data_IF_014396389054
#
_entry.id   IF_014396389054
#
_cell.length_a   1.000
_cell.length_b   1.000
_cell.length_c   1.000
_cell.angle_alpha   90.00
_cell.angle_beta   90.00
_cell.angle_gamma   90.00
#
_symmetry.space_group_name_H-M   'P 1'
#
loop_
_entity.id
_entity.type
_entity.pdbx_description
1 polymer ?
#
# COMPACT_ATOMS: atom_id res chain seq x y z
N UNK A 1 34.95 -13.39 7.96
CA UNK A 1 33.36 -13.57 9.02
C UNK A 1 32.40 -12.58 9.29
N UNK A 2 33.61 -11.56 10.63
CA UNK A 2 33.02 -10.38 10.89
C UNK A 2 32.02 -9.60 9.99
N UNK A 3 32.99 -9.00 8.40
CA UNK A 3 32.77 -8.09 7.24
C UNK A 3 31.39 -8.74 6.74
N UNK A 4 31.05 -9.85 6.46
CA UNK A 4 29.60 -10.51 6.09
C UNK A 4 28.58 -10.47 7.19
N UNK A 5 29.16 -10.43 8.26
CA UNK A 5 27.70 -10.03 9.52
C UNK A 5 27.57 -8.57 9.48
N UNK A 6 28.08 -7.64 9.37
CA UNK A 6 28.21 -6.00 9.39
C UNK A 6 27.49 -5.76 8.32
N UNK A 7 27.74 -6.11 7.36
CA UNK A 7 27.25 -5.73 5.62
C UNK A 7 25.10 -6.11 5.73
N UNK A 8 25.54 -7.59 6.61
CA UNK A 8 23.72 -8.22 6.36
C UNK A 8 22.81 -7.59 7.41
N UNK A 9 23.77 -6.93 8.67
CA UNK A 9 22.70 -6.41 9.80
C UNK A 9 22.30 -4.68 9.00
N UNK A 10 23.49 -4.26 8.29
CA UNK A 10 23.24 -3.01 7.65
C UNK A 10 22.13 -3.57 6.39
N UNK A 11 22.45 -4.01 5.45
CA UNK A 11 21.33 -4.12 4.30
C UNK A 11 20.00 -4.47 5.01
N UNK A 12 19.99 -5.03 5.71
CA UNK A 12 17.92 -5.44 6.57
C UNK A 12 17.98 -4.05 7.39
N UNK A 13 18.43 -3.22 8.15
CA UNK A 13 18.16 -2.01 8.83
C UNK A 13 17.77 -1.34 7.76
N UNK A 14 18.36 -0.94 6.32
CA UNK A 14 17.80 -0.45 5.35
C UNK A 14 16.79 -0.60 4.58
N UNK A 15 16.61 -2.14 4.39
CA UNK A 15 15.40 -2.48 3.87
C UNK A 15 14.13 -2.12 4.66
N UNK A 16 14.46 -2.40 6.35
CA UNK A 16 13.12 -2.01 6.88
C UNK A 16 12.98 -0.82 7.25
N UNK A 17 13.66 0.30 7.07
CA UNK A 17 13.69 1.81 6.78
C UNK A 17 13.10 1.88 5.63
N UNK A 18 13.61 1.51 4.69
CA UNK A 18 12.86 1.82 3.16
C UNK A 18 11.44 1.28 3.09
N UNK A 19 11.22 0.20 3.56
CA UNK A 19 9.50 0.05 3.90
C UNK A 19 8.80 0.65 4.84
N UNK A 20 9.35 0.83 5.65
CA UNK A 20 8.18 2.22 6.75
C UNK A 20 8.73 3.84 5.68
N UNK A 21 9.58 4.16 5.27
CA UNK A 21 9.26 5.21 4.30
C UNK A 21 8.11 5.08 3.23
N UNK A 22 8.43 3.94 2.58
CA UNK A 22 7.58 3.83 1.37
C UNK A 22 6.07 3.40 1.83
N UNK A 23 5.60 2.75 3.25
CA UNK A 23 4.31 2.91 3.59
C UNK A 23 3.66 4.04 3.65
N UNK A 24 4.41 4.61 4.28
CA UNK A 24 4.43 6.47 4.57
C UNK A 24 3.75 7.15 3.33
N UNK A 25 4.86 7.11 2.45
CA UNK A 25 4.55 7.92 1.26
C UNK A 25 3.23 7.10 0.84
N UNK A 26 3.01 6.26 0.44
CA UNK A 26 1.72 5.58 -0.11
C UNK A 26 0.21 5.80 0.75
N UNK A 27 0.55 5.60 1.77
CA UNK A 27 -0.22 6.33 2.98
C UNK A 27 -0.60 8.15 2.65
N UNK A 28 0.21 8.78 2.63
CA UNK A 28 -0.02 10.19 2.21
C UNK A 28 -0.51 10.41 1.09
N UNK A 29 -0.25 9.92 -0.08
CA UNK A 29 -1.04 9.77 -1.41
C UNK A 29 -2.31 9.72 -1.87
N UNK A 30 -2.41 8.33 -0.63
CA UNK A 30 -4.15 8.24 -0.90
C UNK A 30 -5.01 9.22 0.66
N UNK A 31 -4.12 9.42 1.37
CA UNK A 31 -4.74 10.61 2.38
C UNK A 31 -5.11 11.61 1.61
N UNK A 32 -4.39 12.23 0.87
CA UNK A 32 -4.11 13.50 0.29
C UNK A 32 -5.09 13.10 -0.91
N UNK A 33 -5.52 12.49 -1.84
CA UNK A 33 -6.47 12.14 -3.14
C UNK A 33 -7.59 12.42 -2.35
N UNK A 34 -8.00 11.97 -1.39
CA UNK A 34 -9.64 11.04 -0.78
C UNK A 34 -10.20 12.13 0.38
N UNK A 35 -9.27 12.36 1.29
CA UNK A 35 -9.66 13.13 2.57
C UNK A 35 -9.30 14.48 2.87
N UNK A 36 -8.33 14.77 1.81
CA UNK A 36 -7.78 15.84 2.47
C UNK A 36 -8.87 17.32 1.97
N UNK A 37 -9.11 18.61 2.50
CA UNK A 37 -9.83 19.15 2.60
C UNK A 37 -9.99 19.99 0.92
N UNK A 38 -8.50 19.34 0.35
CA UNK A 38 -8.25 20.31 -1.32
C UNK A 38 -8.89 18.61 -2.36
N UNK A 39 -9.30 17.86 -1.82
CA UNK A 39 -9.61 16.90 -2.60
C UNK A 39 -11.37 16.97 -3.25
N UNK A 40 -10.83 16.81 -4.59
CA UNK A 40 -11.93 17.02 -5.26
C UNK A 40 -12.46 15.83 -6.29
N UNK A 41 -13.52 15.84 -6.84
CA UNK A 41 -13.82 14.64 -7.02
C UNK A 41 -12.31 13.65 -8.51
N UNK A 42 -11.59 15.00 -9.11
CA UNK A 42 -10.59 14.59 -9.85
C UNK A 42 -9.76 14.00 -9.61
N UNK A 43 -9.32 13.91 -7.92
CA UNK A 43 -8.62 13.82 -7.28
C UNK A 43 -8.95 12.11 -6.44
N UNK A 44 -10.55 11.88 -6.09
CA UNK A 44 -10.56 11.23 -5.54
C UNK A 44 -11.21 9.61 -6.85
N UNK A 45 -11.12 9.99 -8.52
CA UNK A 45 -11.26 9.30 -9.05
C UNK A 45 -9.07 8.88 -9.44
N UNK A 46 -8.81 9.41 -9.31
CA UNK A 46 -7.49 9.65 -8.85
C UNK A 46 -6.81 8.58 -8.23
N UNK A 47 -7.46 8.54 -7.45
CA UNK A 47 -6.85 7.48 -6.10
C UNK A 47 -7.64 6.01 -6.25
N UNK A 48 -8.79 6.11 -7.03
CA UNK A 48 -9.53 5.10 -7.39
C UNK A 48 -8.80 4.07 -8.86
N UNK A 49 -8.28 5.23 -9.46
CA UNK A 49 -6.97 4.67 -10.71
C UNK A 49 -5.70 4.00 -10.02
N UNK A 50 -5.14 4.71 -9.07
CA UNK A 50 -3.93 4.53 -8.42
C UNK A 50 -4.03 3.40 -7.48
N UNK A 51 -5.36 3.19 -6.61
CA UNK A 51 -5.45 1.84 -6.03
C UNK A 51 -4.96 0.65 -6.58
N UNK A 52 -5.64 0.91 -7.86
CA UNK A 52 -5.15 -0.52 -9.10
C UNK A 52 -3.85 -0.57 -9.36
N UNK A 53 -3.45 0.55 -9.98
CA UNK A 53 -2.17 0.61 -10.98
C UNK A 53 -0.64 0.33 -9.91
N UNK A 54 -1.03 1.28 -8.56
CA UNK A 54 0.48 1.18 -7.37
C UNK A 54 0.59 -0.54 -6.97
N UNK A 55 -0.29 -1.03 -6.42
CA UNK A 55 -0.31 -2.14 -6.38
C UNK A 55 0.14 -3.23 -7.29
N UNK A 56 -0.40 -3.00 -8.67
CA UNK A 56 -0.14 -4.35 -9.45
C UNK A 56 1.26 -3.40 -10.05
N UNK A 57 1.36 -2.76 -10.20
CA UNK A 57 3.31 -2.14 -10.36
C UNK A 57 4.44 -3.32 -9.24
N UNK A 58 3.63 -3.24 -8.14
CA UNK A 58 4.60 -3.41 -6.94
C UNK A 58 4.62 -5.46 -6.93
N UNK A 59 3.18 -5.80 -6.88
CA UNK A 59 3.18 -7.32 -7.93
C UNK A 59 3.85 -7.62 -8.37
N UNK A 60 3.95 -6.92 -10.22
CA UNK A 60 4.65 -7.30 -11.18
C UNK A 60 6.17 -7.16 -10.70
N UNK A 61 6.47 -6.81 -9.75
CA UNK A 61 8.15 -6.55 -9.45
C UNK A 61 8.86 -7.55 -8.13
N UNK A 62 7.42 -7.80 -7.74
CA UNK A 62 7.99 -8.76 -6.65
C UNK A 62 6.68 -10.27 -6.83
N UNK A 63 6.85 -10.69 -8.32
CA UNK A 63 5.86 -11.83 -8.25
C UNK A 63 6.45 -13.26 -7.49
N UNK A 64 7.67 -13.16 -7.45
CA UNK A 64 8.18 -14.38 -6.52
C UNK A 64 7.87 -14.52 -4.48
N UNK A 65 7.06 -12.94 -4.40
CA UNK A 65 6.89 -12.70 -3.37
C UNK A 65 5.47 -13.03 -2.78
N UNK A 66 5.45 -14.22 -1.98
CA UNK A 66 3.55 -14.77 -1.31
C UNK A 66 3.13 -13.69 -1.11
N UNK A 67 1.75 -13.35 -1.79
CA UNK A 67 0.80 -13.23 -1.69
C UNK A 67 0.19 -12.02 -0.47
N UNK A 68 0.23 -12.97 1.11
CA UNK A 68 0.37 -12.52 2.41
C UNK A 68 1.32 -11.65 3.15
N UNK A 69 3.05 -11.92 2.55
CA UNK A 69 3.77 -11.39 2.95
C UNK A 69 4.29 -10.13 1.72
N UNK A 70 3.99 -10.01 0.79
CA UNK A 70 4.08 -8.48 -0.32
C UNK A 70 2.67 -7.92 0.84
N UNK A 71 1.20 -8.26 0.78
CA UNK A 71 0.57 -7.71 1.88
C UNK A 71 1.17 -6.94 3.06
N UNK A 72 1.69 -8.23 3.72
CA UNK A 72 2.36 -7.45 5.00
C UNK A 72 3.35 -6.47 4.75
N UNK A 73 3.87 -6.71 3.73
CA UNK A 73 5.52 -5.49 3.47
C UNK A 73 4.70 -4.43 3.24
N UNK A 74 4.00 -3.81 2.08
CA UNK A 74 3.33 -2.85 1.49
C UNK A 74 2.01 -2.86 1.54
N UNK A 75 1.46 -3.67 2.13
CA UNK A 75 0.06 -2.90 2.42
C UNK A 75 -0.56 -2.83 4.38
N UNK A 76 0.93 -2.77 5.14
CA UNK A 76 0.67 -2.43 6.51
C UNK A 76 -0.20 -1.71 6.80
N UNK A 77 1.04 -0.16 6.46
CA UNK A 77 0.45 0.93 6.44
C UNK A 77 -0.74 1.75 5.85
N UNK A 78 -1.37 0.84 4.73
CA UNK A 78 -2.77 1.00 4.68
C UNK A 78 -3.69 0.50 5.29
N UNK A 79 -3.40 -0.53 5.75
CA UNK A 79 -4.20 -1.37 6.57
C UNK A 79 -4.41 -0.06 8.06
N UNK A 80 -3.31 -0.08 8.53
CA UNK A 80 -3.40 0.83 9.84
C UNK A 80 -4.06 2.03 9.68
N UNK A 81 -3.59 3.15 8.36
CA UNK A 81 -4.37 4.31 8.13
C UNK A 81 -5.54 4.08 7.38
N UNK A 82 -6.20 3.05 7.12
CA UNK A 82 -7.78 2.48 6.80
C UNK A 82 -8.69 2.55 8.24
N UNK A 83 -7.85 2.25 9.74
CA UNK A 83 -8.29 1.49 10.76
C UNK A 83 -8.39 3.13 11.38
N UNK A 84 -7.39 4.33 11.48
CA UNK A 84 -7.29 5.00 11.97
C UNK A 84 -7.84 6.27 11.57
N UNK A 85 -8.11 6.37 10.38
CA UNK A 85 -8.86 7.23 9.46
C UNK A 85 -10.32 6.85 9.79
N UNK A 86 -11.03 5.54 9.80
CA UNK A 86 -12.09 5.05 10.44
C UNK A 86 -12.71 5.44 11.30
N UNK A 87 -11.68 5.42 12.67
CA UNK A 87 -11.66 5.81 14.05
C UNK A 87 -11.78 7.08 14.16
N UNK A 88 -11.06 8.17 13.87
CA UNK A 88 -10.78 9.48 13.91
C UNK A 88 -11.98 10.50 13.05
N UNK A 89 -11.99 9.93 11.89
CA UNK A 89 -13.15 11.10 10.57
C UNK A 89 -14.14 10.38 11.08
N UNK A 90 -14.00 9.14 11.33
CA UNK A 90 -15.39 8.49 11.32
C UNK A 90 -15.60 7.48 9.94
N UNK A 91 -15.83 5.87 10.03
CA UNK A 91 -16.39 5.25 9.26
C UNK A 91 -17.49 5.77 7.99
N UNK A 92 -18.31 6.52 8.02
CA UNK A 92 -19.22 7.16 6.69
C UNK A 92 -18.47 8.07 6.20
N UNK A 93 -17.55 8.98 6.78
CA UNK A 93 -16.23 10.00 6.11
C UNK A 93 -15.41 9.38 5.55
N UNK A 94 -14.83 8.12 6.09
CA UNK A 94 -13.84 7.56 5.35
C UNK A 94 -14.38 6.70 4.41
N UNK A 95 -15.39 6.21 4.14
CA UNK A 95 -16.05 5.66 3.45
C UNK A 95 -16.47 6.35 1.98
N UNK A 96 -17.48 7.50 2.37
CA UNK A 96 -17.57 8.29 1.56
C UNK A 96 -16.60 9.41 0.89
N UNK A 97 -15.38 9.63 1.31
CA UNK A 97 -14.13 10.45 0.78
C UNK A 97 -13.90 9.25 -0.24
N UNK A 98 -13.83 8.11 -0.62
CA UNK A 98 -13.20 7.24 -1.60
C UNK A 98 -11.77 6.71 -1.17
N UNK A 99 -11.63 7.14 0.50
CA UNK A 99 -10.67 6.19 1.21
C UNK A 99 -10.48 5.03 1.51
N UNK A 100 -11.41 3.99 2.08
CA UNK A 100 -11.81 2.83 2.44
C UNK A 100 -12.08 2.01 1.14
N UNK A 101 -12.97 2.60 0.37
CA UNK A 101 -12.89 1.69 -1.17
C UNK A 101 -11.73 1.68 -1.85
N UNK A 102 -11.06 2.61 -2.17
CA UNK A 102 -9.51 2.84 -3.02
C UNK A 102 -8.65 1.60 -1.91
N UNK A 103 -8.28 2.03 -0.97
CA UNK A 103 -7.69 1.20 0.25
C UNK A 103 -7.84 -0.43 -0.09
N UNK A 104 -9.27 -0.81 0.02
CA UNK A 104 -9.57 -2.15 -0.30
C UNK A 104 -9.30 -2.80 -1.41
N UNK A 105 -9.06 -2.02 -2.32
CA UNK A 105 -8.80 -2.37 -3.96
C UNK A 105 -7.33 -2.89 -3.86
N UNK A 106 -6.67 -1.77 -3.53
CA UNK A 106 -5.13 -1.52 -3.29
C UNK A 106 -4.78 -3.16 -2.63
N UNK A 107 -5.14 -3.27 -1.45
CA UNK A 107 -5.14 -4.23 -0.75
C UNK A 107 -5.21 -5.79 -0.82
N UNK A 108 -6.52 -5.91 -1.55
CA UNK A 108 -6.74 -7.00 -2.20
C UNK A 108 -6.18 -7.57 -3.63
N UNK A 109 -5.58 -6.37 -4.30
CA UNK A 109 -4.54 -6.39 -5.18
C UNK A 109 -2.84 -7.13 -5.14
N UNK A 110 -2.78 -6.65 -3.84
CA UNK A 110 -1.27 -6.79 -3.45
C UNK A 110 -1.34 -8.03 -2.90
N UNK A 111 -2.75 -8.42 -2.18
CA UNK A 111 -3.00 -10.15 -1.75
C UNK A 111 -3.26 -11.06 -2.82
N UNK A 112 -4.24 -10.47 -3.80
CA UNK A 112 -4.63 -11.61 -5.39
C UNK A 112 -3.61 -11.81 -6.01
N UNK A 113 -2.80 -10.33 -6.43
CA UNK A 113 -2.46 -10.23 -7.58
C UNK A 113 -1.53 -10.87 -8.34
N UNK A 114 -0.92 -11.88 -7.50
CA UNK A 114 0.28 -12.70 -8.03
C UNK A 114 -0.55 -13.59 -8.97
N UNK A 115 -1.72 -14.11 -8.48
CA UNK A 115 -2.42 -15.48 -9.10
C UNK A 115 -3.25 -14.71 -10.37
N UNK A 116 -3.56 -13.34 -10.34
CA UNK A 116 -4.00 -12.83 -11.56
C UNK A 116 -2.66 -12.44 -12.46
N UNK A 117 -1.41 -12.38 -12.04
CA UNK A 117 -0.50 -12.62 -13.45
C UNK A 117 -0.07 -13.86 -13.53
N UNK A 118 -0.45 -14.97 -12.56
CA UNK A 118 0.39 -16.26 -13.06
C UNK A 118 -0.22 -17.35 -14.02
N UNK A 119 -1.83 -16.34 -14.37
CA UNK A 119 -2.73 -17.11 -15.36
C UNK A 119 -2.17 -17.44 -16.76
N UNK A 120 -0.67 -16.59 -17.03
CA UNK A 120 -0.47 -16.39 -18.65
C UNK A 120 0.89 -17.76 -18.81
N UNK A 121 0.82 -18.57 -18.24
CA UNK A 121 1.39 -19.77 -18.71
C UNK A 121 0.70 -21.03 -18.89
#
# INVERSE_FOLDING_TARGET
>A
MELSQRTAIGTTIVTVVSFIILNLVIMSIFGFLTIDSWANINSRVGAFILSFFLPFFIVYKTREMPGLERLLKFGSGLMIYMMIISIVAGFPHAFTSGLVPSLTIALGMLYYGGKLLATEE
#
